data_IF_930411238007
#
_entry.id   IF_930411238007
#
_cell.length_a   1.000
_cell.length_b   1.000
_cell.length_c   1.000
_cell.angle_alpha   90.00
_cell.angle_beta   90.00
_cell.angle_gamma   90.00
#
_symmetry.space_group_name_H-M   'P 1'
#
loop_
_entity.id
_entity.type
_entity.pdbx_description
1 polymer ?
#
# COMPACT_ATOMS: atom_id res chain seq x y z
N UNK A 1 -21.69 -22.54 -0.61
CA UNK A 1 -21.85 -21.38 0.12
C UNK A 1 -20.39 -20.48 0.28
N UNK A 2 -19.30 -20.98 -0.20
CA UNK A 2 -18.19 -20.38 0.15
C UNK A 2 -17.94 -18.25 -0.56
N UNK A 3 -18.28 -18.80 -1.78
CA UNK A 3 -17.83 -17.59 -2.38
C UNK A 3 -18.87 -16.48 -1.99
N UNK A 4 -20.20 -16.38 -1.62
CA UNK A 4 -20.64 -15.63 -1.10
C UNK A 4 -20.39 -15.25 0.67
N UNK A 5 -19.68 -15.77 1.38
CA UNK A 5 -19.18 -15.80 2.37
C UNK A 5 -17.43 -15.39 2.57
N UNK A 6 -16.73 -15.07 1.30
CA UNK A 6 -15.47 -14.27 0.75
C UNK A 6 -16.13 -13.10 -0.21
N UNK A 7 -17.29 -12.81 -0.50
CA UNK A 7 -17.88 -11.69 -0.91
C UNK A 7 -18.23 -10.72 0.21
N UNK A 8 -18.76 -11.77 1.51
CA UNK A 8 -19.31 -10.79 1.93
C UNK A 8 -18.63 -10.23 3.02
N UNK A 9 -17.59 -11.02 3.51
CA UNK A 9 -16.43 -11.03 4.58
C UNK A 9 -15.33 -9.76 3.91
N UNK A 10 -15.15 -10.21 2.70
CA UNK A 10 -14.20 -8.87 1.91
C UNK A 10 -14.93 -7.60 1.93
N UNK A 11 -16.20 -7.75 1.66
CA UNK A 11 -17.19 -6.16 1.06
C UNK A 11 -17.09 -5.31 2.75
N UNK A 12 -17.60 -6.51 4.17
CA UNK A 12 -17.66 -5.91 5.16
C UNK A 12 -15.94 -5.11 5.73
N UNK A 13 -14.59 -5.82 4.65
CA UNK A 13 -13.50 -5.15 5.22
C UNK A 13 -13.44 -4.00 5.15
N UNK A 14 -13.62 -4.21 3.49
CA UNK A 14 -13.14 -2.82 2.32
C UNK A 14 -14.70 -1.90 2.75
N UNK A 15 -15.56 -1.83 3.64
CA UNK A 15 -16.64 -1.03 3.76
C UNK A 15 -16.14 -0.70 5.24
N UNK A 16 -15.56 -1.00 6.40
CA UNK A 16 -15.43 -0.90 7.46
C UNK A 16 -13.64 -0.33 7.89
N UNK A 17 -12.93 -0.69 6.81
CA UNK A 17 -11.34 -0.20 7.05
C UNK A 17 -11.23 1.12 6.41
N UNK A 18 -10.93 2.18 7.74
CA UNK A 18 -10.17 3.90 7.15
C UNK A 18 -8.71 3.43 7.32
N UNK A 19 -8.04 4.04 6.43
CA UNK A 19 -6.31 4.12 6.15
C UNK A 19 -5.73 3.44 5.29
N UNK A 20 -6.32 3.09 4.19
CA UNK A 20 -5.70 1.94 3.53
C UNK A 20 -5.33 0.68 3.37
N UNK A 21 -4.71 -0.13 2.52
CA UNK A 21 -4.46 -1.30 2.24
C UNK A 21 -4.01 -2.05 3.74
N UNK A 22 -2.68 -1.44 4.32
CA UNK A 22 -2.48 -2.14 5.71
C UNK A 22 -3.15 -1.89 6.56
N UNK A 23 -3.87 -1.20 6.70
CA UNK A 23 -4.80 -0.96 7.82
C UNK A 23 -5.87 -1.98 8.06
N UNK A 24 -6.04 -3.07 6.69
CA UNK A 24 -6.86 -3.96 6.37
C UNK A 24 -6.47 -5.11 7.18
N UNK A 25 -4.90 -5.24 7.55
CA UNK A 25 -4.15 -6.23 7.36
C UNK A 25 -4.65 -7.41 8.72
N UNK A 26 -4.64 -6.60 9.91
CA UNK A 26 -4.84 -7.49 11.27
C UNK A 26 -6.69 -7.73 10.87
N UNK A 27 -7.38 -7.06 10.32
CA UNK A 27 -8.85 -7.34 10.34
C UNK A 27 -9.20 -8.60 9.05
N UNK A 28 -8.07 -8.91 8.08
CA UNK A 28 -8.05 -9.87 7.17
C UNK A 28 -7.27 -10.98 7.86
N UNK A 29 -6.40 -10.77 8.68
CA UNK A 29 -5.91 -12.03 9.56
C UNK A 29 -7.02 -12.57 10.44
N UNK A 30 -7.72 -11.41 11.17
CA UNK A 30 -7.97 -12.34 12.43
C UNK A 30 -9.66 -12.79 11.67
N UNK A 31 -10.22 -12.64 10.15
CA UNK A 31 -11.17 -13.21 9.42
C UNK A 31 -10.62 -14.23 8.95
N UNK A 32 -10.04 -14.23 7.89
CA UNK A 32 -8.97 -15.28 7.59
C UNK A 32 -9.03 -16.88 8.86
N UNK A 33 -8.08 -16.49 9.51
CA UNK A 33 -8.26 -17.32 10.71
C UNK A 33 -9.38 -17.73 11.36
N UNK A 34 -10.49 -17.12 11.85
CA UNK A 34 -11.37 -17.34 12.64
C UNK A 34 -12.53 -18.33 11.52
N UNK A 35 -12.46 -18.05 10.60
CA UNK A 35 -13.39 -18.75 9.48
C UNK A 35 -12.47 -20.18 9.16
N UNK A 36 -11.28 -20.42 9.56
CA UNK A 36 -10.42 -21.27 9.42
C UNK A 36 -10.20 -21.58 7.53
N UNK A 37 -9.77 -20.53 7.36
CA UNK A 37 -9.69 -20.55 5.48
C UNK A 37 -8.20 -20.26 5.12
N UNK A 38 -7.22 -20.09 6.30
CA UNK A 38 -6.08 -20.74 6.04
C UNK A 38 -5.27 -20.69 7.64
N UNK A 39 -4.28 -21.23 7.89
CA UNK A 39 -3.51 -20.79 8.97
C UNK A 39 -2.41 -19.76 9.30
N UNK A 40 -1.83 -19.89 10.46
CA UNK A 40 -0.89 -18.93 11.31
C UNK A 40 0.35 -18.43 10.15
N UNK A 41 0.77 -19.78 9.76
CA UNK A 41 1.57 -19.97 8.85
C UNK A 41 1.62 -19.39 7.46
N UNK A 42 0.56 -19.68 7.09
CA UNK A 42 -0.03 -19.06 5.39
C UNK A 42 -0.21 -17.94 5.03
N UNK A 43 -0.43 -16.99 6.35
CA UNK A 43 -0.66 -15.62 6.85
C UNK A 43 0.42 -14.93 6.41
N UNK A 44 1.72 -15.19 6.69
CA UNK A 44 3.08 -14.90 6.56
C UNK A 44 3.31 -14.45 4.80
N UNK A 45 2.84 -15.99 4.04
CA UNK A 45 3.34 -16.18 2.84
C UNK A 45 2.46 -15.48 1.55
N UNK A 46 0.98 -14.90 2.18
CA UNK A 46 0.35 -14.16 1.36
C UNK A 46 0.67 -12.37 1.63
N UNK A 47 1.09 -12.53 2.85
CA UNK A 47 1.81 -10.83 2.83
C UNK A 47 2.40 -10.72 1.99
N UNK A 48 3.81 -11.56 2.48
CA UNK A 48 5.01 -11.18 1.04
C UNK A 48 4.53 -11.28 -0.19
N UNK A 49 3.57 -12.25 -0.59
CA UNK A 49 3.12 -12.34 -2.38
C UNK A 49 2.29 -10.99 -2.36
N UNK A 50 1.27 -10.27 -1.97
CA UNK A 50 0.79 -9.64 -1.65
C UNK A 50 1.84 -8.37 -1.77
N UNK A 51 2.30 -8.03 -1.15
CA UNK A 51 3.66 -6.61 -1.14
C UNK A 51 4.84 -6.80 -2.72
N UNK A 52 4.91 -8.28 -2.74
CA UNK A 52 5.65 -8.39 -4.17
C UNK A 52 4.99 -8.27 -5.00
N UNK A 53 3.76 -8.39 -4.86
CA UNK A 53 2.65 -7.83 -6.22
C UNK A 53 2.44 -6.61 -6.82
N UNK A 54 2.55 -5.59 -8.15
CA UNK A 54 2.42 -4.67 -7.81
C UNK A 54 0.76 -4.23 -8.43
N UNK A 55 0.76 -3.32 -7.57
CA UNK A 55 -0.97 -2.97 -7.07
C UNK A 55 -1.44 -2.88 -5.66
N UNK A 56 -2.57 -2.47 -5.33
CA UNK A 56 -3.38 -2.17 -4.35
C UNK A 56 -2.81 -3.11 -3.19
N UNK A 57 -2.71 -3.43 -2.06
CA UNK A 57 -2.22 -3.80 -1.38
C UNK A 57 -3.33 -5.06 -0.79
N UNK A 58 -4.70 -3.96 -1.04
CA UNK A 58 -5.86 -5.11 -0.31
C UNK A 58 -6.44 -5.82 -1.00
N UNK A 59 -6.32 -5.01 -2.59
CA UNK A 59 -6.69 -6.34 -3.35
C UNK A 59 -5.54 -7.61 -3.98
N UNK A 60 -4.57 -7.12 -3.57
CA UNK A 60 -3.77 -8.44 -4.15
C UNK A 60 -3.51 -9.20 -3.04
N UNK A 61 -3.96 -8.94 -1.67
CA UNK A 61 -4.62 -9.86 -0.70
C UNK A 61 -5.27 -10.35 -0.70
N UNK A 62 -6.69 -9.77 -1.13
CA UNK A 62 -8.00 -10.92 -1.15
C UNK A 62 -8.23 -11.47 -2.62
N UNK A 63 -7.76 -11.41 -3.71
CA UNK A 63 -7.72 -12.24 -4.79
C UNK A 63 -6.48 -13.19 -4.31
N UNK A 64 -5.61 -13.01 -3.37
CA UNK A 64 -4.63 -14.39 -3.20
C UNK A 64 -5.48 -14.93 -2.09
N UNK A 65 -6.26 -14.55 -1.14
CA UNK A 65 -7.09 -15.60 -0.02
C UNK A 65 -8.35 -16.34 -1.11
N UNK A 66 -9.03 -15.25 -1.68
CA UNK A 66 -9.80 -15.99 -2.91
C UNK A 66 -9.61 -16.87 -3.62
N UNK A 67 -8.20 -17.03 -4.33
CA UNK A 67 -7.85 -18.03 -5.04
C UNK A 67 -7.37 -19.73 -4.26
N UNK A 68 -6.98 -19.17 -2.76
CA UNK A 68 -6.15 -20.38 -2.06
C UNK A 68 -7.76 -20.76 -1.52
N UNK A 69 -8.99 -19.97 -1.12
CA UNK A 69 -10.23 -21.17 -0.44
C UNK A 69 -10.68 -21.46 -1.79
N UNK A 70 -11.36 -21.02 -2.76
CA UNK A 70 -11.94 -21.11 -3.92
C UNK A 70 -11.42 -21.15 -5.57
N UNK A 71 -10.33 -20.84 -5.36
CA UNK A 71 -9.61 -20.88 -7.01
C UNK A 71 -10.66 -19.51 -7.93
N UNK A 72 -10.05 -19.67 -9.06
CA UNK A 72 -10.38 -18.55 -9.83
C UNK A 72 -11.61 -17.55 -9.49
N UNK A 73 -13.01 -18.34 -8.95
CA UNK A 73 -13.99 -17.90 -8.72
C UNK A 73 -14.19 -17.07 -7.15
N UNK A 74 -13.17 -17.74 -6.49
CA UNK A 74 -13.23 -16.99 -5.18
C UNK A 74 -12.30 -15.90 -5.13
N UNK A 75 -11.09 -15.61 -6.28
CA UNK A 75 -10.54 -14.15 -6.08
C UNK A 75 -11.36 -13.67 -6.78
N UNK A 76 -12.24 -13.93 -7.66
CA UNK A 76 -13.16 -12.54 -8.35
C UNK A 76 -14.40 -12.39 -7.16
N UNK A 77 -15.01 -13.31 -6.46
CA UNK A 77 -15.72 -13.10 -5.42
C UNK A 77 -14.77 -11.86 -4.55
N UNK A 78 -14.12 -12.63 -4.00
CA UNK A 78 -12.66 -11.85 -2.95
C UNK A 78 -12.42 -10.39 -3.35
N UNK A 79 -12.20 -10.61 -4.57
CA UNK A 79 -11.68 -8.65 -5.22
C UNK A 79 -12.99 -8.03 -5.03
N UNK A 80 -13.84 -8.84 -5.86
CA UNK A 80 -15.38 -7.54 -5.58
C UNK A 80 -15.65 -7.37 -4.48
N UNK A 81 -15.87 -8.33 -4.13
CA UNK A 81 -15.98 -7.75 -2.26
C UNK A 81 -15.45 -6.49 -1.66
N UNK A 82 -13.90 -6.30 -1.85
CA UNK A 82 -13.24 -5.24 -1.03
C UNK A 82 -13.59 -4.06 -2.12
N UNK A 83 -13.46 -4.30 -3.44
CA UNK A 83 -13.66 -2.96 -4.47
C UNK A 83 -15.00 -2.22 -4.20
N UNK A 84 -16.05 -3.00 -4.13
CA UNK A 84 -17.15 -2.46 -4.62
C UNK A 84 -18.12 -1.69 -3.39
N UNK A 85 -17.57 -1.59 -2.14
CA UNK A 85 -17.85 -0.43 -1.10
C UNK A 85 -17.01 0.54 -1.32
N UNK A 86 -15.75 0.53 -1.79
CA UNK A 86 -15.28 2.15 -2.20
C UNK A 86 -15.77 2.38 -3.23
N UNK A 87 -16.03 2.21 -4.17
CA UNK A 87 -16.56 2.40 -5.35
C UNK A 87 -18.26 2.64 -5.29
N UNK A 88 -18.58 2.15 -4.49
CA UNK A 88 -20.41 2.66 -4.31
C UNK A 88 -20.27 3.91 -3.59
N UNK A 89 -19.17 4.21 -2.69
CA UNK A 89 -19.04 5.43 -2.12
C UNK A 89 -18.59 6.60 -2.34
N UNK A 90 -17.40 6.13 -3.87
CA UNK A 90 -17.15 6.99 -4.28
C UNK A 90 -18.03 7.52 -5.56
N UNK A 91 -18.85 6.86 -6.10
CA UNK A 91 -20.14 6.83 -6.91
C UNK A 91 -20.92 8.17 -6.04
N UNK A 92 -21.48 7.71 -4.84
CA UNK A 92 -22.33 8.76 -4.15
C UNK A 92 -21.73 10.15 -4.04
N UNK A 93 -20.14 10.00 -3.43
CA UNK A 93 -19.95 11.13 -3.20
C UNK A 93 -19.19 12.09 -4.46
N UNK A 94 -19.03 11.33 -5.24
CA UNK A 94 -19.15 12.08 -7.10
C UNK A 94 -20.16 12.75 -7.40
N UNK A 95 -21.56 12.06 -7.20
CA UNK A 95 -22.96 12.55 -7.39
C UNK A 95 -22.88 13.58 -6.51
N UNK A 96 -22.87 13.43 -5.13
CA UNK A 96 -23.27 14.86 -4.34
C UNK A 96 -22.40 15.88 -4.37
N UNK A 97 -21.05 15.55 -5.19
CA UNK A 97 -19.85 16.77 -5.31
C UNK A 97 -20.68 17.79 -6.00
N UNK A 98 -20.84 17.25 -6.99
CA UNK A 98 -21.05 17.87 -8.40
C UNK A 98 -22.52 19.13 -8.33
N UNK A 99 -23.21 18.91 -6.85
CA UNK A 99 -24.35 19.94 -6.58
C UNK A 99 -23.55 20.63 -5.57
N UNK A 100 -22.59 20.33 -4.94
CA UNK A 100 -22.57 21.50 -3.66
C UNK A 100 -20.84 21.40 -3.88
N UNK A 101 -20.03 21.22 -5.02
CA UNK A 101 -18.99 21.80 -4.98
C UNK A 101 -18.55 23.53 -4.89
N UNK A 102 -19.63 24.20 -5.02
CA UNK A 102 -19.69 25.64 -5.04
C UNK A 102 -19.65 25.38 -3.30
N UNK A 103 -20.16 25.22 -2.42
CA UNK A 103 -20.26 25.02 -1.23
C UNK A 103 -18.98 25.75 -0.81
N UNK A 104 -18.97 26.54 0.79
CA UNK A 104 -18.14 27.01 1.30
C UNK A 104 -17.70 26.08 2.05
N UNK A 105 -18.50 25.26 2.55
CA UNK A 105 -18.11 24.14 3.17
C UNK A 105 -17.23 23.09 2.67
N UNK A 106 -17.92 22.57 1.17
CA UNK A 106 -17.28 21.73 0.58
C UNK A 106 -15.92 21.97 0.36
N UNK A 107 -15.61 22.90 -0.35
CA UNK A 107 -14.15 23.98 -0.28
C UNK A 107 -13.18 23.60 0.51
N UNK A 108 -13.89 24.43 1.92
CA UNK A 108 -13.08 23.94 3.03
C UNK A 108 -12.73 22.70 3.32
N UNK A 109 -13.27 21.83 3.22
CA UNK A 109 -13.22 20.31 3.78
C UNK A 109 -11.94 19.55 2.78
N UNK A 110 -12.45 20.34 1.44
CA UNK A 110 -11.20 19.60 0.67
C UNK A 110 -9.81 19.99 0.25
N UNK A 111 -9.90 21.62 1.05
CA UNK A 111 -8.42 22.15 1.41
C UNK A 111 -8.31 21.49 2.71
N UNK A 112 -8.77 20.88 3.84
CA UNK A 112 -8.54 20.55 5.02
C UNK A 112 -8.22 19.31 4.71
N UNK A 113 -8.40 18.52 3.34
CA UNK A 113 -8.34 17.28 3.18
C UNK A 113 -7.02 16.91 2.38
N UNK A 114 -6.15 17.66 1.46
CA UNK A 114 -5.71 17.73 1.04
C UNK A 114 -4.25 18.36 1.51
N UNK A 115 -4.27 18.98 2.77
CA UNK A 115 -2.79 19.39 3.87
C UNK A 115 -2.72 17.87 4.41
N UNK A 116 -3.98 17.39 4.85
CA UNK A 116 -3.97 16.08 5.78
C UNK A 116 -3.12 14.95 5.13
N UNK A 117 -3.80 14.56 3.44
CA UNK A 117 -2.94 14.00 2.56
C UNK A 117 -1.29 14.30 2.40
N UNK A 118 -0.71 15.44 2.46
CA UNK A 118 0.27 15.55 2.48
C UNK A 118 1.21 15.29 3.69
N UNK A 119 0.60 15.53 4.43
CA UNK A 119 0.91 15.02 5.98
C UNK A 119 1.10 13.62 5.87
N UNK A 120 0.25 12.75 5.68
CA UNK A 120 0.30 11.21 5.61
C UNK A 120 1.38 10.83 4.98
N UNK A 121 1.44 11.36 3.76
CA UNK A 121 2.27 11.42 2.40
C UNK A 121 4.15 11.18 3.36
N UNK A 122 4.18 12.26 4.19
CA UNK A 122 5.33 12.86 4.32
C UNK A 122 5.59 12.12 6.08
N UNK A 123 4.63 11.40 6.26
CA UNK A 123 4.44 10.68 7.20
C UNK A 123 4.76 9.14 7.11
N UNK A 124 4.55 9.02 6.10
CA UNK A 124 5.15 7.24 5.18
C UNK A 124 6.09 6.81 4.84
N UNK A 125 6.63 8.53 4.57
CA UNK A 125 8.05 8.62 4.01
C UNK A 125 9.39 8.59 5.13
N UNK A 126 8.96 9.22 6.17
CA UNK A 126 9.75 9.58 7.91
C UNK A 126 9.85 8.01 8.35
N UNK A 127 8.27 7.14 8.36
CA UNK A 127 8.80 5.88 8.54
C UNK A 127 9.35 4.80 7.99
N UNK A 128 9.72 4.99 6.57
CA UNK A 128 10.39 4.50 5.50
C UNK A 128 11.80 4.80 5.91
N UNK A 129 12.23 5.82 6.32
CA UNK A 129 13.79 6.54 6.31
C UNK A 129 14.09 5.62 7.16
N UNK A 130 13.94 4.93 8.46
CA UNK A 130 14.73 4.23 9.08
C UNK A 130 15.46 2.44 8.55
N UNK A 131 14.20 2.04 7.74
CA UNK A 131 14.11 0.73 7.34
C UNK A 131 15.35 1.13 6.27
N UNK A 132 15.18 2.08 5.17
CA UNK A 132 15.86 2.35 3.74
C UNK A 132 17.59 2.57 4.71
N UNK A 133 17.62 2.99 5.26
CA UNK A 133 19.10 4.19 6.17
C UNK A 133 20.08 3.19 6.67
N UNK A 134 19.36 2.75 7.83
CA UNK A 134 19.47 1.67 8.92
C UNK A 134 18.75 0.61 9.21
N UNK A 135 19.42 -0.20 7.82
CA UNK A 135 19.60 -1.81 7.99
C UNK A 135 19.54 -2.47 9.13
N UNK A 136 20.61 -2.10 10.19
CA UNK A 136 21.43 -2.50 11.04
C UNK A 136 20.91 -2.17 12.37
N UNK A 137 20.27 -1.54 12.28
CA UNK A 137 19.68 -0.64 13.90
C UNK A 137 20.75 0.82 13.47
N UNK A 138 19.48 1.81 14.51
CA UNK A 138 20.24 3.12 14.41
C UNK A 138 21.33 3.71 15.55
N UNK A 139 22.50 3.00 14.94
CA UNK A 139 23.73 3.37 15.56
C UNK A 139 24.95 4.37 14.77
N UNK A 140 25.19 5.69 15.37
CA UNK A 140 25.94 6.66 15.24
C UNK A 140 27.05 6.11 14.15
N UNK A 141 27.53 5.04 14.18
CA UNK A 141 28.60 4.28 12.86
C UNK A 141 27.69 3.25 11.32
N UNK A 142 26.29 3.58 11.81
CA UNK A 142 25.81 3.38 10.78
C UNK A 142 26.10 4.32 9.43
N UNK A 143 26.31 5.42 9.68
CA UNK A 143 26.25 6.60 8.73
C UNK A 143 27.45 6.42 8.27
N UNK A 144 28.53 5.45 8.68
CA UNK A 144 29.68 5.65 7.80
C UNK A 144 30.11 4.75 7.03
N UNK A 145 28.79 3.63 7.15
CA UNK A 145 28.94 2.31 6.25
C UNK A 145 28.54 2.79 4.73
N UNK A 146 29.32 1.96 3.87
CA UNK A 146 28.94 2.09 2.66
C UNK A 146 27.34 2.12 2.39
N UNK A 147 26.80 1.18 2.75
CA UNK A 147 25.45 1.07 2.80
C UNK A 147 24.63 2.28 2.97
N UNK A 148 24.65 3.08 3.47
CA UNK A 148 24.26 4.38 3.80
C UNK A 148 24.96 5.46 2.65
N UNK A 149 26.08 5.42 2.70
CA UNK A 149 26.40 6.45 1.31
C UNK A 149 26.24 6.14 0.59
N UNK A 150 25.65 4.96 -0.62
CA UNK A 150 25.13 4.48 -1.78
C UNK A 150 23.82 4.70 -1.22
N UNK A 151 23.04 4.93 -0.33
CA UNK A 151 21.64 4.91 -0.22
C UNK A 151 21.29 6.75 -0.47
N UNK A 152 21.84 7.39 0.46
CA UNK A 152 22.20 8.69 0.71
C UNK A 152 22.16 9.23 -1.08
N UNK A 153 23.57 8.64 -1.77
CA UNK A 153 23.71 9.39 -3.12
C UNK A 153 22.54 8.71 -4.30
N UNK A 154 21.65 7.74 -4.08
CA UNK A 154 21.23 7.18 -5.13
C UNK A 154 19.47 8.06 -4.46
N UNK A 155 19.38 8.12 -3.11
CA UNK A 155 18.20 8.78 -2.74
C UNK A 155 18.89 10.79 -3.49
N UNK A 156 19.82 11.01 -3.24
CA UNK A 156 19.88 13.07 -3.40
C UNK A 156 19.84 13.01 -5.15
N UNK A 157 20.66 11.78 -5.93
CA UNK A 157 20.35 12.27 -7.19
C UNK A 157 18.99 11.84 -8.33
N UNK A 158 18.14 10.63 -7.28
CA UNK A 158 16.64 10.57 -7.52
C UNK A 158 15.73 11.99 -6.78
N UNK A 159 16.23 12.58 -6.12
CA UNK A 159 15.54 13.79 -5.29
C UNK A 159 16.12 15.12 -6.47
N UNK A 160 17.02 14.87 -7.23
CA UNK A 160 17.35 16.11 -8.05
C UNK A 160 16.75 15.90 -9.41
N UNK A 161 16.56 15.09 -9.34
CA UNK A 161 15.54 14.26 -10.80
C UNK A 161 14.34 14.41 -10.58
N UNK A 162 13.76 14.45 -9.63
CA UNK A 162 12.22 14.16 -9.29
C UNK A 162 12.16 15.75 -9.41
N UNK A 163 13.07 17.15 -9.18
CA UNK A 163 13.09 18.55 -8.91
C UNK A 163 12.75 18.62 -10.33
N UNK A 164 13.65 18.12 -10.85
CA UNK A 164 13.54 18.15 -12.30
C UNK A 164 12.62 18.06 -13.53
N UNK A 165 11.76 17.31 -12.77
CA UNK A 165 10.10 16.52 -13.10
C UNK A 165 10.38 15.90 -14.63
N UNK A 166 11.15 15.00 -14.01
CA UNK A 166 11.72 13.89 -14.92
C UNK A 166 10.14 12.90 -14.24
N UNK A 167 9.84 11.97 -15.51
CA UNK A 167 9.00 10.76 -15.16
C UNK A 167 9.40 9.81 -13.98
N UNK A 168 8.36 9.79 -13.14
CA UNK A 168 8.32 8.84 -12.21
C UNK A 168 8.58 7.30 -12.22
N UNK A 169 8.43 6.84 -13.44
CA UNK A 169 9.09 5.93 -14.02
C UNK A 169 10.22 5.53 -14.38
N UNK A 170 11.18 6.68 -15.02
CA UNK A 170 12.52 6.50 -14.72
C UNK A 170 13.35 6.77 -13.85
N UNK A 171 12.94 7.52 -13.28
CA UNK A 171 13.49 7.59 -11.53
C UNK A 171 13.24 6.40 -10.78
N UNK A 172 12.28 5.49 -10.80
CA UNK A 172 12.22 4.23 -10.14
C UNK A 172 13.16 3.49 -10.92
N UNK A 173 13.27 3.13 -12.22
CA UNK A 173 14.11 2.12 -13.16
C UNK A 173 15.39 2.18 -12.62
N UNK A 174 15.72 3.84 -12.48
CA UNK A 174 17.35 4.05 -12.28
C UNK A 174 17.16 4.17 -11.23
N UNK A 175 16.55 4.21 -9.96
CA UNK A 175 17.17 3.59 -8.80
C UNK A 175 17.52 2.03 -8.48
N UNK A 176 16.22 1.70 -9.20
CA UNK A 176 16.21 0.23 -9.00
C UNK A 176 17.75 -0.80 -9.78
N UNK A 177 17.91 -0.18 -10.66
CA UNK A 177 19.39 -0.06 -11.45
C UNK A 177 21.00 0.05 -10.69
N UNK A 178 20.11 1.35 -10.28
CA UNK A 178 21.79 1.68 -9.25
C UNK A 178 21.64 1.05 -7.95
N UNK A 179 20.65 0.61 -7.33
CA UNK A 179 20.73 -0.22 -6.12
C UNK A 179 21.33 -1.48 -6.54
N UNK A 180 20.64 -2.27 -7.64
CA UNK A 180 21.72 -3.59 -7.89
C UNK A 180 23.11 -3.19 -7.87
N UNK A 181 23.08 -2.21 -8.72
CA UNK A 181 25.01 -2.23 -9.27
C UNK A 181 25.45 -2.14 -7.53
N UNK A 182 25.14 -0.87 -6.76
CA UNK A 182 25.75 -1.12 -5.60
C UNK A 182 25.48 -2.02 -4.25
N UNK A 183 24.64 -2.66 -4.56
CA UNK A 183 24.84 -4.01 -3.90
C UNK A 183 26.36 -5.12 -4.46
N UNK A 184 25.65 -5.31 -5.66
CA UNK A 184 26.85 -5.60 -5.96
C UNK A 184 28.35 -5.61 -5.69
N UNK A 185 28.57 -4.05 -5.88
CA UNK A 185 29.55 -3.72 -5.37
C UNK A 185 30.24 -3.48 -3.72
N UNK A 186 29.35 -4.04 -3.17
CA UNK A 186 29.79 -3.36 -1.32
C UNK A 186 28.84 -3.92 -0.63
N UNK A 187 27.86 -5.17 -0.77
CA UNK A 187 27.60 -6.51 -0.42
C UNK A 187 28.44 -7.51 -0.76
#
# INVERSE_FOLDING_TARGET
MIFLELFITFFTIGLFTFGGGYAMLPLIQQKVVEKGWMGVEEIVDFVAVSESTPGPFAVNISTYVGTECAGVLGAICATLGVVLPSFIVILIVARCYIRFKESKLVSGAMFALRATVVGLMAGAVWGMLPTVFFHSGIAWNAILKPEFLCSAAIFATMLTLALKKVSPIIIVTCSAVAGIVCGYLFL
#
